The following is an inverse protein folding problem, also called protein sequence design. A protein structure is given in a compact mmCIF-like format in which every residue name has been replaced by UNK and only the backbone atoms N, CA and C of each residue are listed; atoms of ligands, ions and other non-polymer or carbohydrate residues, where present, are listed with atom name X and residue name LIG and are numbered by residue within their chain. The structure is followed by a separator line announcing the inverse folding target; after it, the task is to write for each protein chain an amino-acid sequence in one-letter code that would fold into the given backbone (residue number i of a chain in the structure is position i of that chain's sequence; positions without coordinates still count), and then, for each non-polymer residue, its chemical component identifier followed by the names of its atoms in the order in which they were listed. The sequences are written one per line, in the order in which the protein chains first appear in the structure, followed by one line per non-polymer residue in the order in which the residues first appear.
data_IF_180367348008
#
_entry.id   IF_180367348008
#
_cell.length_a   1.000
_cell.length_b   1.000
_cell.length_c   1.000
_cell.angle_alpha   90.00
_cell.angle_beta   90.00
_cell.angle_gamma   90.00
#
_symmetry.space_group_name_H-M   'P 1'
#
loop_
_entity.id
_entity.type
_entity.pdbx_description
1 polymer ?
#
# COMPACT_ATOMS: atom_id res chain seq x y z
N UNK A 1 -30.56 -1.88 -9.17
CA UNK A 1 -29.38 -2.45 -8.54
C UNK A 1 -28.03 -1.86 -9.27
N UNK A 2 -27.86 -2.65 -10.23
CA UNK A 2 -26.48 -2.12 -11.18
C UNK A 2 -25.67 -0.83 -11.09
N UNK A 3 -26.79 0.11 -11.66
CA UNK A 3 -26.35 1.62 -11.51
C UNK A 3 -26.39 2.28 -10.31
N UNK A 4 -26.99 1.93 -8.84
CA UNK A 4 -26.15 2.00 -7.85
C UNK A 4 -25.01 1.67 -7.51
N UNK A 5 -24.65 0.23 -7.63
CA UNK A 5 -22.93 -0.32 -7.61
C UNK A 5 -22.35 0.21 -8.62
N UNK A 6 -22.28 1.13 -9.87
CA UNK A 6 -21.55 1.14 -10.71
C UNK A 6 -21.26 2.63 -10.13
N UNK A 7 -22.43 3.89 -9.62
CA UNK A 7 -22.11 5.20 -9.15
C UNK A 7 -21.69 4.79 -7.60
N UNK A 8 -21.59 3.74 -6.71
CA UNK A 8 -20.94 3.63 -5.69
C UNK A 8 -18.85 3.64 -6.24
N UNK A 9 -19.14 2.68 -6.98
CA UNK A 9 -17.94 1.96 -7.71
C UNK A 9 -16.75 3.53 -8.06
N UNK A 10 -17.82 4.30 -9.18
CA UNK A 10 -17.58 5.28 -9.60
C UNK A 10 -16.65 6.16 -8.84
N UNK A 11 -17.74 6.43 -7.55
CA UNK A 11 -17.45 7.61 -6.85
C UNK A 11 -16.03 7.19 -5.63
N UNK A 12 -16.04 5.96 -5.69
CA UNK A 12 -14.61 4.94 -4.99
C UNK A 12 -13.60 5.08 -5.52
N UNK A 13 -13.67 4.58 -6.84
CA UNK A 13 -12.53 5.22 -7.95
C UNK A 13 -12.17 6.64 -7.80
N UNK A 14 -13.11 7.72 -8.18
CA UNK A 14 -12.80 9.21 -7.63
C UNK A 14 -12.12 9.63 -6.45
N UNK A 15 -12.84 9.17 -5.16
CA UNK A 15 -11.92 9.54 -3.67
C UNK A 15 -10.73 8.73 -4.11
N UNK A 16 -10.33 7.96 -4.32
CA UNK A 16 -9.15 7.16 -4.34
C UNK A 16 -8.35 7.59 -5.74
N UNK A 17 -8.39 8.28 -6.94
CA UNK A 17 -8.06 8.92 -7.62
C UNK A 17 -7.36 10.18 -6.99
N UNK A 18 -8.36 10.88 -5.97
CA UNK A 18 -7.71 12.34 -5.56
C UNK A 18 -6.81 12.17 -4.28
N UNK A 19 -6.61 11.49 -3.69
CA UNK A 19 -5.90 10.92 -2.82
C UNK A 19 -4.21 10.70 -3.45
N UNK A 20 -4.15 10.37 -4.10
CA UNK A 20 -2.49 10.73 -5.08
C UNK A 20 -2.60 12.00 -5.72
N UNK A 21 -3.26 13.02 -5.87
CA UNK A 21 -3.13 14.50 -6.15
C UNK A 21 -2.33 14.92 -4.62
N UNK A 22 -3.08 14.90 -3.68
CA UNK A 22 -2.36 15.41 -2.41
C UNK A 22 -0.83 14.32 -2.22
N UNK A 23 0.29 15.13 -2.67
CA UNK A 23 1.58 14.81 -2.05
C UNK A 23 1.86 15.80 -0.97
N UNK A 24 1.62 15.60 -0.19
CA UNK A 24 2.29 16.42 1.43
C UNK A 24 3.34 15.83 2.01
N UNK A 25 3.98 16.20 2.08
CA UNK A 25 5.45 15.34 3.27
C UNK A 25 4.62 14.62 3.94
N UNK A 26 5.24 13.72 3.97
CA UNK A 26 4.55 12.60 4.64
C UNK A 26 5.11 12.86 6.05
N UNK A 27 4.22 13.10 6.93
CA UNK A 27 4.61 13.61 8.50
C UNK A 27 4.99 12.13 8.69
N UNK A 28 6.00 11.68 9.34
CA UNK A 28 6.57 10.25 9.70
C UNK A 28 5.23 9.86 11.00
N UNK A 29 4.23 8.90 10.70
CA UNK A 29 3.13 8.28 11.61
C UNK A 29 3.64 7.58 12.86
N UNK A 30 4.79 7.61 13.02
CA UNK A 30 5.27 6.60 14.76
C UNK A 30 6.09 7.76 15.44
N UNK A 31 5.42 8.72 16.69
CA UNK A 31 6.24 9.85 17.09
C UNK A 31 7.53 9.52 17.80
N UNK A 32 7.52 7.94 18.19
CA UNK A 32 8.91 8.29 18.32
C UNK A 32 9.84 8.17 17.18
N UNK A 33 9.99 7.42 16.35
CA UNK A 33 11.08 7.22 15.30
C UNK A 33 10.89 8.66 14.63
N UNK A 34 10.43 9.56 14.29
CA UNK A 34 10.20 10.78 13.94
C UNK A 34 11.20 11.95 15.41
N UNK A 35 11.10 11.71 16.90
CA UNK A 35 11.59 12.74 17.38
C UNK A 35 13.33 12.53 17.23
N UNK A 36 13.52 11.21 17.04
CA UNK A 36 15.19 10.56 17.04
C UNK A 36 15.25 11.31 15.81
N UNK A 37 14.62 11.09 14.86
CA UNK A 37 15.59 11.18 13.31
C UNK A 37 15.41 12.80 13.31
N UNK A 38 14.21 13.80 13.96
CA UNK A 38 14.81 14.76 13.73
C UNK A 38 15.64 15.62 14.63
N UNK A 39 16.20 14.68 15.61
CA UNK A 39 16.98 15.40 16.51
C UNK A 39 18.31 15.03 16.16
N UNK A 40 18.15 14.06 15.20
CA UNK A 40 19.93 13.66 14.30
C UNK A 40 20.04 14.49 12.98
N UNK A 41 19.00 14.69 12.83
CA UNK A 41 18.94 16.19 11.65
C UNK A 41 19.37 16.96 12.02
N UNK A 42 19.14 17.67 13.35
CA UNK A 42 18.99 18.94 13.52
C UNK A 42 20.36 19.14 14.64
N UNK A 43 20.59 17.66 14.78
CA UNK A 43 22.14 17.69 15.28
C UNK A 43 23.66 17.62 14.12
N UNK A 44 22.97 17.95 12.81
CA UNK A 44 23.70 17.32 11.50
C UNK A 44 23.60 16.13 10.85
N UNK A 45 23.23 15.26 11.38
CA UNK A 45 23.35 13.84 10.62
C UNK A 45 22.19 13.69 10.06
N UNK A 46 22.39 12.40 9.37
CA UNK A 46 22.09 12.25 8.46
C UNK A 46 20.52 10.99 8.48
N UNK A 47 20.56 10.82 9.28
CA UNK A 47 19.61 9.23 9.96
C UNK A 47 18.27 9.26 9.71
N UNK A 48 17.12 10.42 9.42
CA UNK A 48 16.08 11.15 8.95
C UNK A 48 15.96 11.03 7.44
N UNK A 49 16.77 10.94 6.79
CA UNK A 49 16.78 10.67 5.23
C UNK A 49 15.79 9.38 5.11
N UNK A 50 14.97 9.24 4.15
CA UNK A 50 14.32 8.27 3.47
C UNK A 50 13.85 7.61 4.59
N UNK A 51 13.49 7.78 5.78
CA UNK A 51 12.70 7.51 6.71
C UNK A 51 10.89 6.88 6.48
N UNK A 52 10.75 7.57 6.19
CA UNK A 52 9.29 6.95 5.58
C UNK A 52 8.90 5.96 4.46
N UNK A 53 10.06 6.37 3.28
CA UNK A 53 10.11 5.69 2.75
C UNK A 53 10.44 3.81 2.75
N UNK A 54 11.33 3.96 3.79
CA UNK A 54 11.23 2.37 4.63
C UNK A 54 10.11 2.10 5.25
N UNK A 55 9.38 2.84 5.88
CA UNK A 55 8.11 2.67 6.63
C UNK A 55 7.36 2.08 5.22
N UNK A 56 6.95 2.49 4.55
CA UNK A 56 6.22 2.23 3.21
C UNK A 56 6.74 0.70 2.64
N UNK A 57 7.86 0.59 2.29
CA UNK A 57 8.55 -0.76 2.17
C UNK A 57 8.28 -1.65 3.29
N UNK A 58 8.16 -1.81 4.55
CA UNK A 58 8.35 -2.45 6.04
C UNK A 58 6.44 -2.74 5.51
N UNK A 59 5.72 -1.79 5.30
CA UNK A 59 4.48 -2.58 5.33
C UNK A 59 3.09 -2.59 4.31
N UNK A 60 3.74 -2.21 2.95
CA UNK A 60 3.61 -2.60 1.26
C UNK A 60 3.95 -4.20 1.53
N UNK A 61 4.87 -4.86 1.92
CA UNK A 61 6.32 -5.90 1.64
C UNK A 61 4.88 -7.05 2.04
N UNK A 62 4.49 -7.37 3.05
CA UNK A 62 3.78 -8.35 3.45
C UNK A 62 2.57 -7.79 2.92
N UNK A 63 1.17 -7.16 2.15
CA UNK A 63 0.27 -7.15 2.10
C UNK A 63 0.87 -7.44 0.47
N UNK A 64 1.87 -7.60 0.23
CA UNK A 64 2.13 -7.63 -1.93
C UNK A 64 2.84 -9.25 -1.66
N UNK A 65 3.04 -9.92 -0.83
CA UNK A 65 3.68 -11.27 -0.50
C UNK A 65 2.09 -12.27 -0.34
N UNK A 66 1.56 -11.48 0.32
CA UNK A 66 0.04 -12.37 0.94
C UNK A 66 -0.63 -12.16 -0.95
N UNK A 67 -0.79 -11.02 -1.07
CA UNK A 67 -1.32 -11.08 -2.40
C UNK A 67 -1.26 -11.98 -3.85
N UNK A 68 0.65 -11.46 -3.47
CA UNK A 68 1.12 -12.64 -4.43
C UNK A 68 0.77 -14.13 -4.49
N UNK A 69 0.67 -14.26 -3.30
CA UNK A 69 0.72 -16.04 -3.12
C UNK A 69 -0.70 -16.59 -3.60
N UNK A 70 -1.34 -15.23 -2.93
CA UNK A 70 -3.03 -15.62 -3.03
C UNK A 70 -3.66 -15.62 -4.84
N UNK A 71 -2.74 -14.77 -5.48
CA UNK A 71 -2.81 -14.73 -6.76
C UNK A 71 -2.59 -16.02 -7.28
N UNK A 72 -1.06 -16.55 -7.31
CA UNK A 72 -0.72 -17.67 -7.86
C UNK A 72 -1.20 -18.73 -7.54
N UNK A 73 -2.01 -19.28 -6.37
CA UNK A 73 -2.81 -20.22 -5.70
C UNK A 73 -4.02 -19.77 -6.68
N UNK A 74 -4.82 -19.03 -6.87
CA UNK A 74 -5.97 -18.96 -7.11
C UNK A 74 -5.68 -19.51 -8.37
N UNK A 75 -4.72 -18.96 -9.15
CA UNK A 75 -4.69 -19.32 -10.80
C UNK A 75 -4.17 -20.54 -10.80
N UNK A 76 -3.44 -21.63 -10.20
CA UNK A 76 -3.15 -23.00 -10.20
C UNK A 76 -4.66 -23.50 -9.85
N UNK A 77 -5.06 -23.83 -8.88
CA UNK A 77 -6.20 -24.07 -9.04
C UNK A 77 -7.46 -23.59 -9.74
N UNK A 78 -7.87 -22.82 -10.38
CA UNK A 78 -8.53 -22.74 -11.79
C UNK A 78 -7.53 -23.48 -12.83
N UNK A 79 -6.57 -23.60 -13.30
CA UNK A 79 -6.44 -24.41 -14.22
C UNK A 79 -6.66 -25.89 -13.97
N UNK A 80 -6.67 -26.33 -12.48
CA UNK A 80 -7.17 -27.80 -11.89
C UNK A 80 -8.77 -27.96 -12.36
N UNK A 81 -9.37 -27.02 -12.33
CA UNK A 81 -10.66 -27.02 -12.41
C UNK A 81 -11.11 -27.47 -13.95
N UNK A 82 -10.25 -26.22 -14.65
CA UNK A 82 -10.08 -26.64 -15.89
C UNK A 82 -9.63 -27.88 -16.59
N UNK A 83 -9.00 -28.68 -15.91
CA UNK A 83 -8.20 -30.20 -16.25
C UNK A 83 -9.18 -31.18 -15.81
N UNK A 84 -9.98 -31.20 -14.86
CA UNK A 84 -10.46 -32.03 -14.26
C UNK A 84 -11.89 -31.91 -15.22
N UNK A 85 -12.41 -31.12 -15.88
CA UNK A 85 -13.47 -30.93 -16.81
C UNK A 85 -13.28 -31.06 -18.42
N UNK A 86 -12.29 -31.55 -18.59
CA UNK A 86 -11.76 -31.77 -20.55
C UNK A 86 -11.76 -33.82 -20.01
#
# INVERSE_FOLDING_TARGET
MKNKILKYGSLLALVFALNFVVVSDTQAQCPMCKLSAEQNMKAGGTAGKGLNAGIFYMLSTPYLLVAGLGFYWYRNRRKEEEFIES
#
